data_IF_135789015841
#
_entry.id   IF_135789015841
#
_cell.length_a   1.000
_cell.length_b   1.000
_cell.length_c   1.000
_cell.angle_alpha   90.00
_cell.angle_beta   90.00
_cell.angle_gamma   90.00
#
_symmetry.space_group_name_H-M   'P 1'
#
loop_
_entity.id
_entity.type
_entity.pdbx_description
1 polymer ?
#
# COMPACT_ATOMS: atom_id res chain seq x y z
N UNK A 1 -16.58 -21.74 24.93
CA UNK A 1 -15.57 -21.91 25.03
C UNK A 1 -14.85 -22.17 23.49
N UNK A 2 -14.98 -23.08 22.70
CA UNK A 2 -14.72 -23.85 21.10
C UNK A 2 -15.00 -22.23 20.72
N UNK A 3 -15.92 -20.91 20.45
CA UNK A 3 -16.45 -19.88 19.60
C UNK A 3 -15.44 -19.09 19.88
N UNK A 4 -14.71 -18.98 21.15
CA UNK A 4 -13.83 -17.71 21.81
C UNK A 4 -13.01 -18.11 20.59
N UNK A 5 -12.38 -19.61 21.11
CA UNK A 5 -10.99 -19.91 20.15
C UNK A 5 -11.02 -19.87 19.04
N UNK A 6 -11.76 -20.24 18.25
CA UNK A 6 -11.85 -19.85 16.97
C UNK A 6 -12.01 -18.70 16.19
N UNK A 7 -13.03 -18.10 16.91
CA UNK A 7 -12.19 -15.97 16.83
C UNK A 7 -11.19 -15.83 16.84
N UNK A 8 -10.35 -16.00 17.53
CA UNK A 8 -8.77 -15.89 18.29
C UNK A 8 -8.12 -16.42 17.18
N UNK A 9 -8.51 -17.99 16.15
CA UNK A 9 -7.28 -18.49 15.47
C UNK A 9 -7.49 -17.40 14.43
N UNK A 10 -8.82 -17.26 13.73
CA UNK A 10 -9.43 -16.27 12.50
C UNK A 10 -8.71 -15.16 12.81
N UNK A 11 -9.02 -14.38 14.04
CA UNK A 11 -8.45 -12.94 13.61
C UNK A 11 -6.45 -13.08 13.94
N UNK A 12 -6.21 -13.85 14.36
CA UNK A 12 -4.89 -13.85 13.90
C UNK A 12 -4.27 -14.82 12.88
N UNK A 13 -4.94 -15.35 11.77
CA UNK A 13 -4.72 -15.67 10.10
C UNK A 13 -5.17 -14.09 9.35
N UNK A 14 -6.32 -13.75 9.86
CA UNK A 14 -6.26 -12.33 8.68
C UNK A 14 -5.09 -11.19 9.60
N UNK A 15 -4.80 -11.01 10.43
CA UNK A 15 -3.56 -10.25 11.27
C UNK A 15 -2.57 -10.75 10.07
N UNK A 16 -2.28 -11.49 9.97
CA UNK A 16 -1.27 -12.53 9.07
C UNK A 16 -1.14 -12.38 7.67
N UNK A 17 -2.35 -12.25 7.09
CA UNK A 17 -2.38 -11.85 5.67
C UNK A 17 -2.24 -10.07 5.41
N UNK A 18 -2.89 -9.44 6.30
CA UNK A 18 -2.81 -7.93 6.12
C UNK A 18 -1.39 -7.86 6.18
N UNK A 19 -0.35 -7.96 7.09
CA UNK A 19 0.98 -7.81 7.29
C UNK A 19 1.69 -8.56 6.12
N UNK A 20 1.34 -9.76 5.18
CA UNK A 20 1.86 -10.07 4.31
C UNK A 20 1.64 -9.28 2.54
N UNK A 21 0.39 -8.84 2.75
CA UNK A 21 0.52 -7.95 2.10
C UNK A 21 1.11 -6.18 1.80
N UNK A 22 1.57 -6.01 2.83
CA UNK A 22 2.30 -5.37 3.01
C UNK A 22 3.98 -5.25 2.59
N UNK A 23 4.00 -6.50 2.83
CA UNK A 23 5.77 -7.19 2.84
C UNK A 23 5.77 -6.99 1.04
N UNK A 24 4.67 -7.64 0.34
CA UNK A 24 4.58 -7.88 -0.96
C UNK A 24 4.40 -6.21 -1.74
N UNK A 25 3.84 -4.80 -1.45
CA UNK A 25 4.13 -3.95 -2.12
C UNK A 25 5.32 -3.17 -1.70
N UNK A 26 6.13 -3.63 -0.67
CA UNK A 26 7.45 -3.16 -0.66
C UNK A 26 8.58 -3.80 -1.36
N UNK A 27 8.27 -5.20 -1.56
CA UNK A 27 9.26 -5.74 -2.80
C UNK A 27 9.07 -5.57 -4.10
N UNK A 28 7.23 -4.98 -4.46
CA UNK A 28 7.18 -4.87 -5.89
C UNK A 28 7.74 -3.61 -6.17
N UNK A 29 8.51 -2.64 -5.15
CA UNK A 29 8.70 -1.45 -5.49
C UNK A 29 9.93 -1.50 -5.46
N UNK A 30 10.78 -2.44 -4.46
CA UNK A 30 12.11 -2.89 -4.82
C UNK A 30 12.32 -3.01 -6.06
N UNK A 31 11.69 -4.32 -6.88
CA UNK A 31 11.94 -4.45 -8.34
C UNK A 31 11.70 -3.47 -8.83
N UNK A 32 10.98 -2.45 -8.81
CA UNK A 32 10.24 -1.44 -9.88
C UNK A 32 11.71 -0.47 -9.66
N UNK A 33 12.17 -0.60 -8.51
CA UNK A 33 13.05 1.03 -8.67
C UNK A 33 14.66 0.20 -9.17
N UNK A 34 15.04 -1.40 -8.58
CA UNK A 34 16.20 -2.15 -9.21
C UNK A 34 16.08 -2.01 -11.04
N UNK A 35 14.68 -1.99 -11.59
CA UNK A 35 14.34 -2.00 -13.07
C UNK A 35 14.83 -0.75 -13.86
N UNK A 36 14.54 -0.08 -13.30
CA UNK A 36 14.33 1.38 -13.84
C UNK A 36 16.11 2.00 -13.08
N UNK A 37 16.89 1.31 -12.03
CA UNK A 37 18.21 1.90 -12.24
C UNK A 37 19.09 0.96 -13.38
N UNK A 38 18.65 -0.52 -13.46
CA UNK A 38 19.34 -1.08 -14.94
C UNK A 38 18.93 -0.49 -16.04
N UNK A 39 17.66 0.25 -16.08
CA UNK A 39 17.14 1.25 -17.18
C UNK A 39 18.15 2.07 -17.60
N UNK A 40 18.31 2.65 -16.63
CA UNK A 40 19.39 3.83 -16.65
C UNK A 40 20.90 3.94 -17.05
N UNK A 41 21.45 2.59 -16.39
CA UNK A 41 22.82 2.25 -16.60
C UNK A 41 23.11 1.52 -17.72
N UNK A 42 21.84 1.09 -18.15
CA UNK A 42 22.01 0.66 -19.42
C UNK A 42 21.55 1.28 -20.73
N UNK A 43 21.11 2.62 -20.42
CA UNK A 43 20.50 3.77 -21.41
C UNK A 43 19.91 3.53 -22.40
N UNK A 44 18.82 2.61 -21.59
CA UNK A 44 17.70 2.00 -21.97
C UNK A 44 16.10 3.00 -21.92
N UNK A 45 15.10 2.78 -22.87
CA UNK A 45 13.85 2.97 -22.70
C UNK A 45 13.72 4.61 -22.82
N UNK A 46 13.62 5.05 -21.61
CA UNK A 46 13.56 6.59 -21.58
C UNK A 46 15.03 7.02 -21.55
N UNK A 47 15.98 7.01 -21.03
CA UNK A 47 17.16 7.07 -21.10
C UNK A 47 17.95 6.86 -22.32
N UNK A 48 17.46 6.35 -23.13
CA UNK A 48 17.90 6.07 -24.94
C UNK A 48 18.59 7.23 -25.28
N UNK A 49 19.64 7.70 -25.66
CA UNK A 49 20.12 9.42 -26.60
C UNK A 49 20.01 10.05 -26.18
N UNK A 50 19.52 9.79 -24.22
CA UNK A 50 19.96 11.23 -23.63
C UNK A 50 21.47 11.44 -22.86
N UNK A 51 21.86 12.72 -22.94
CA UNK A 51 23.08 12.95 -22.27
C UNK A 51 23.23 12.78 -20.87
N UNK A 52 24.66 11.88 -20.31
CA UNK A 52 24.61 12.26 -19.10
C UNK A 52 23.88 12.34 -17.73
N UNK A 53 23.51 13.68 -17.70
CA UNK A 53 23.00 14.52 -16.70
C UNK A 53 22.09 14.49 -17.18
N UNK A 54 21.58 14.78 -18.56
CA UNK A 54 19.56 14.74 -18.67
C UNK A 54 19.47 13.22 -18.07
N UNK A 55 19.87 12.06 -18.87
CA UNK A 55 19.59 10.75 -18.40
C UNK A 55 19.38 10.55 -16.47
N UNK A 56 20.21 11.46 -15.95
CA UNK A 56 20.44 11.08 -13.95
C UNK A 56 19.25 11.81 -13.90
N UNK A 57 19.08 13.27 -14.39
CA UNK A 57 17.45 14.19 -14.18
C UNK A 57 16.59 13.03 -14.18
N UNK A 58 16.22 12.78 -15.61
CA UNK A 58 15.39 11.73 -15.52
C UNK A 58 14.91 10.51 -14.63
N UNK A 59 16.04 10.22 -14.24
CA UNK A 59 16.27 9.01 -13.35
C UNK A 59 15.52 9.11 -12.18
N UNK A 60 16.34 10.10 -11.36
CA UNK A 60 16.01 10.79 -10.24
C UNK A 60 14.32 11.49 -10.14
N UNK A 61 13.45 11.97 -11.06
CA UNK A 61 12.45 12.00 -11.10
C UNK A 61 11.79 11.10 -10.98
N UNK A 62 11.75 10.10 -11.85
CA UNK A 62 11.01 9.04 -11.64
C UNK A 62 11.56 7.89 -10.52
N UNK A 63 12.51 8.03 -9.96
CA UNK A 63 12.57 7.47 -8.48
C UNK A 63 11.88 8.14 -7.38
N UNK A 64 11.62 9.36 -7.54
CA UNK A 64 10.53 10.30 -6.83
C UNK A 64 9.23 10.13 -6.72
N UNK A 65 8.54 9.74 -8.06
CA UNK A 65 7.39 9.53 -8.79
C UNK A 65 7.16 8.08 -8.18
N UNK A 66 7.88 7.22 -8.46
CA UNK A 66 7.74 5.58 -7.77
C UNK A 66 7.48 5.61 -5.82
N UNK A 67 8.56 6.34 -5.09
CA UNK A 67 8.24 6.94 -4.00
C UNK A 67 7.08 7.50 -3.35
N UNK A 68 6.67 8.48 -4.21
CA UNK A 68 5.60 8.96 -3.54
C UNK A 68 4.17 7.92 -3.84
N UNK A 69 4.29 7.11 -4.92
CA UNK A 69 3.04 6.32 -5.16
C UNK A 69 3.26 5.57 -3.95
N UNK A 70 4.61 4.88 -3.28
CA UNK A 70 4.47 4.53 -2.47
C UNK A 70 3.82 5.04 -1.22
N UNK A 71 4.49 6.17 -1.00
CA UNK A 71 3.73 6.60 0.28
C UNK A 71 2.13 7.09 0.62
N UNK A 72 1.24 6.86 -0.59
CA UNK A 72 0.35 7.20 -0.85
C UNK A 72 -0.59 6.03 -0.60
N UNK A 73 -0.30 4.84 -1.37
CA UNK A 73 -0.63 3.31 -0.71
C UNK A 73 -0.53 2.86 0.44
N UNK A 74 0.99 3.23 1.14
CA UNK A 74 0.96 3.11 2.98
C UNK A 74 0.23 4.07 3.50
N UNK A 75 -0.65 5.20 2.94
CA UNK A 75 -1.32 5.73 4.08
C UNK A 75 -3.01 5.36 3.60
N UNK A 76 -3.06 4.76 2.33
CA UNK A 76 -4.56 3.97 2.40
C UNK A 76 -4.88 2.97 3.31
N UNK A 77 -3.56 2.32 2.94
CA UNK A 77 -3.26 0.92 4.04
C UNK A 77 -3.27 0.94 5.75
N UNK A 78 -2.75 2.50 6.04
CA UNK A 78 -3.08 2.79 7.34
C UNK A 78 -4.26 3.02 7.97
N UNK A 79 -5.24 3.78 7.21
CA UNK A 79 -6.63 3.94 7.63
C UNK A 79 -7.47 2.64 7.68
N UNK A 80 -7.63 2.50 8.95
CA UNK A 80 -8.32 1.10 9.33
C UNK A 80 -10.27 1.32 8.72
N UNK A 81 -10.69 0.16 7.92
CA UNK A 81 -11.99 0.38 7.71
C UNK A 81 -13.28 0.14 8.77
N UNK A 82 -12.33 0.70 10.22
CA UNK A 82 -13.43 0.96 10.98
C UNK A 82 -14.09 2.14 10.78
N UNK A 83 -13.88 3.07 10.28
CA UNK A 83 -14.96 4.05 9.97
C UNK A 83 -16.26 3.83 9.40
N UNK A 84 -16.48 3.11 9.00
CA UNK A 84 -17.31 2.55 7.90
C UNK A 84 -18.40 1.89 8.51
N UNK A 85 -18.27 1.10 9.95
CA UNK A 85 -18.94 0.07 10.91
C UNK A 85 -19.43 0.74 11.99
N UNK A 86 -18.72 1.54 12.66
CA UNK A 86 -19.01 2.10 13.94
C UNK A 86 -20.37 3.67 13.45
N UNK A 87 -20.15 4.10 12.37
CA UNK A 87 -21.15 4.88 11.81
C UNK A 87 -22.25 4.56 11.84
N UNK A 88 -22.78 3.03 11.40
CA UNK A 88 -24.46 2.37 10.97
C UNK A 88 -24.44 1.83 12.48
N UNK A 89 -23.69 1.23 13.19
CA UNK A 89 -24.27 0.95 14.70
C UNK A 89 -24.49 1.46 15.53
N UNK A 90 -24.11 2.96 15.58
CA UNK A 90 -25.00 3.84 16.72
C UNK A 90 -25.84 4.79 15.55
N UNK A 91 -26.25 4.89 14.61
CA UNK A 91 -27.58 4.95 13.77
C UNK A 91 -28.28 4.61 13.72
N UNK A 92 -28.26 3.17 13.98
CA UNK A 92 -29.70 2.24 13.97
C UNK A 92 -30.09 2.07 16.04
N UNK A 93 -29.20 2.53 16.59
CA UNK A 93 -29.14 2.38 18.06
C UNK A 93 -29.41 3.76 18.72
N UNK A 94 -30.71 4.73 17.66
CA UNK A 94 -30.74 5.65 17.78
C UNK A 94 -32.53 6.33 17.80
N UNK A 95 -32.74 5.47 17.06
CA UNK A 95 -33.92 5.60 16.27
C UNK A 95 -34.88 5.16 17.90
N UNK A 96 -35.58 6.78 17.57
CA UNK A 96 -36.85 6.80 18.87
C UNK A 96 -37.62 5.52 18.66
N UNK A 97 -38.33 4.01 19.62
CA UNK A 97 -39.76 3.44 19.84
C UNK A 97 -40.51 4.79 20.46
N UNK A 98 -41.36 5.43 19.45
CA UNK A 98 -42.44 5.70 19.78
C UNK A 98 -43.72 5.58 18.87
N UNK A 99 -44.87 5.77 19.85
CA UNK A 99 -45.93 4.85 20.02
C UNK A 99 -46.71 3.95 19.48
#
# INVERSE_FOLDING_TARGET
>A
MALSALVSISAGIISYFKFRERSLSLQQTADAIDLEYQAYKLGIRRYKGLDPDAAFAEFAEEIERVREEQRKKELQLEQPPEVAQGARTHAAASAPSAP
#
